data_IF_511790078992
#
_entry.id   IF_511790078992
#
_cell.length_a   1.000
_cell.length_b   1.000
_cell.length_c   1.000
_cell.angle_alpha   90.00
_cell.angle_beta   90.00
_cell.angle_gamma   90.00
#
_symmetry.space_group_name_H-M   'P 1'
#
loop_
_entity.id
_entity.type
_entity.pdbx_description
1 polymer ?
#
# COMPACT_ATOMS: atom_id res chain seq x y z
N UNK A 1 -6.22 34.48 -24.90
CA UNK A 1 -6.35 34.79 -23.72
C UNK A 1 -6.28 33.13 -23.35
N UNK A 2 -5.57 32.78 -22.41
CA UNK A 2 -5.65 31.11 -21.98
C UNK A 2 -5.67 31.77 -20.68
N UNK A 3 -6.75 31.40 -19.70
CA UNK A 3 -6.98 31.39 -18.56
C UNK A 3 -6.93 29.62 -17.75
N UNK A 4 -5.51 29.17 -17.40
CA UNK A 4 -5.64 27.94 -16.86
C UNK A 4 -6.07 28.09 -15.50
N UNK A 5 -7.14 27.28 -15.17
CA UNK A 5 -7.75 26.69 -13.85
C UNK A 5 -6.85 26.26 -13.40
N UNK A 6 -6.34 26.18 -11.79
CA UNK A 6 -5.50 25.01 -11.29
C UNK A 6 -6.37 24.65 -10.09
N UNK A 7 -7.02 23.50 -9.90
CA UNK A 7 -7.31 22.95 -9.10
C UNK A 7 -6.48 22.92 -7.91
N UNK A 8 -7.45 23.15 -6.42
CA UNK A 8 -7.37 23.14 -5.27
C UNK A 8 -7.48 21.47 -4.55
N UNK A 9 -6.90 20.94 -4.60
CA UNK A 9 -6.65 19.97 -3.75
C UNK A 9 -6.55 20.14 -1.85
N UNK A 10 -7.83 19.78 -1.30
CA UNK A 10 -7.80 20.04 0.19
C UNK A 10 -7.67 18.67 0.68
N UNK A 11 -5.83 18.48 1.23
CA UNK A 11 -5.16 17.65 1.54
C UNK A 11 -5.83 18.27 3.11
N UNK A 12 -6.57 17.42 4.48
CA UNK A 12 -6.66 17.53 5.71
C UNK A 12 -5.59 17.51 6.35
N UNK A 13 -4.20 17.96 6.55
CA UNK A 13 -3.37 18.16 6.95
C UNK A 13 -3.93 17.58 8.93
N UNK A 14 -3.16 16.50 8.91
CA UNK A 14 -3.31 16.05 10.59
C UNK A 14 -2.10 17.25 10.87
N UNK A 15 -2.67 17.95 11.89
CA UNK A 15 -1.82 19.98 12.58
C UNK A 15 -0.46 18.81 13.04
N UNK A 16 0.74 19.51 12.10
CA UNK A 16 2.07 19.13 12.95
C UNK A 16 1.94 19.42 14.13
N UNK A 17 2.04 18.58 15.12
CA UNK A 17 2.44 19.39 16.90
C UNK A 17 3.64 20.25 16.35
N UNK A 18 3.54 21.43 16.77
CA UNK A 18 4.03 22.78 16.78
C UNK A 18 5.79 22.61 17.02
N UNK A 19 6.38 21.72 16.86
CA UNK A 19 7.70 21.87 17.00
C UNK A 19 8.34 22.91 16.55
N UNK A 20 8.95 24.00 17.21
CA UNK A 20 9.83 24.63 16.55
C UNK A 20 10.55 24.13 15.60
N UNK A 21 11.32 24.68 14.62
CA UNK A 21 12.09 23.81 14.14
C UNK A 21 13.11 25.17 15.21
N UNK A 22 13.89 24.60 15.54
CA UNK A 22 15.17 25.42 16.04
C UNK A 22 16.31 25.51 14.67
N UNK A 23 16.15 26.49 14.22
CA UNK A 23 16.67 26.85 12.76
C UNK A 23 18.20 27.58 13.74
N UNK A 24 18.77 26.98 14.05
CA UNK A 24 20.54 27.43 14.22
C UNK A 24 20.96 27.81 12.82
N UNK A 25 20.95 29.81 13.14
CA UNK A 25 22.00 30.47 11.79
C UNK A 25 23.23 29.87 11.79
N UNK A 26 23.53 28.79 11.02
CA UNK A 26 25.01 27.78 10.77
C UNK A 26 24.95 27.08 10.11
N UNK A 27 24.55 27.39 8.42
CA UNK A 27 24.58 26.42 7.78
C UNK A 27 26.31 26.20 7.08
N UNK A 28 27.25 25.20 7.55
CA UNK A 28 28.13 24.81 7.47
C UNK A 28 27.58 24.61 5.61
N UNK A 29 28.16 25.08 4.77
CA UNK A 29 28.63 25.61 3.27
C UNK A 29 29.70 24.18 3.16
N UNK A 30 29.50 22.79 3.75
CA UNK A 30 30.29 21.99 2.81
C UNK A 30 30.50 22.13 1.59
N UNK A 31 31.31 21.77 0.93
CA UNK A 31 31.57 21.76 -0.14
C UNK A 31 31.33 20.49 -0.90
N UNK A 32 31.02 20.26 -2.34
CA UNK A 32 30.61 19.03 -2.61
C UNK A 32 32.02 17.94 -2.67
N UNK A 33 32.74 18.79 -2.53
CA UNK A 33 34.52 18.02 -2.16
C UNK A 33 34.58 17.88 -1.23
N UNK A 34 34.22 18.39 0.13
CA UNK A 34 34.04 18.09 1.51
C UNK A 34 33.54 16.70 2.16
N UNK A 35 32.22 16.98 1.28
CA UNK A 35 30.84 15.63 1.72
C UNK A 35 31.55 14.34 0.45
N UNK A 36 31.84 14.32 -0.66
CA UNK A 36 32.74 12.96 -1.30
C UNK A 36 33.50 12.67 -0.30
N UNK A 37 34.40 13.45 0.32
CA UNK A 37 35.50 13.09 1.19
C UNK A 37 35.34 12.34 2.15
N UNK A 38 34.20 12.75 3.14
CA UNK A 38 33.46 12.39 4.09
C UNK A 38 32.63 11.36 3.81
N UNK A 39 32.05 10.96 2.74
CA UNK A 39 31.33 9.69 2.06
C UNK A 39 32.62 8.87 1.92
N UNK A 40 33.62 9.42 1.10
CA UNK A 40 34.54 8.19 1.17
C UNK A 40 35.06 7.69 2.10
N UNK A 41 35.70 8.49 3.09
CA UNK A 41 36.22 8.12 4.84
C UNK A 41 34.90 6.80 5.13
N UNK A 42 33.77 6.22 4.78
CA UNK A 42 32.90 5.62 5.30
C UNK A 42 33.32 3.89 4.45
N UNK A 43 34.28 4.55 3.39
CA UNK A 43 34.29 3.30 2.42
C UNK A 43 34.36 1.79 3.21
N UNK A 44 35.22 1.97 4.03
CA UNK A 44 35.80 0.74 4.51
C UNK A 44 34.60 -0.20 5.67
N UNK A 45 34.11 0.87 6.02
CA UNK A 45 32.60 0.56 7.16
C UNK A 45 31.69 0.01 6.30
N UNK A 46 31.68 0.52 4.97
CA UNK A 46 30.36 -0.10 4.39
C UNK A 46 30.55 -1.68 3.97
N UNK A 47 32.05 -1.43 3.79
CA UNK A 47 32.44 -2.75 2.91
C UNK A 47 32.18 -3.99 4.27
N UNK A 48 32.77 -3.11 5.17
CA UNK A 48 32.66 -4.15 6.34
C UNK A 48 31.28 -4.80 6.53
N UNK A 49 30.52 -4.07 6.86
CA UNK A 49 28.70 -4.51 6.93
C UNK A 49 28.17 -5.09 5.99
N UNK A 50 28.86 -4.86 4.35
CA UNK A 50 28.46 -5.48 3.52
C UNK A 50 28.61 -7.40 3.52
N UNK A 51 30.10 -7.05 3.84
CA UNK A 51 30.45 -8.38 4.06
C UNK A 51 30.10 -9.14 5.17
N UNK A 52 29.62 -8.57 6.26
CA UNK A 52 28.95 -9.11 7.45
C UNK A 52 27.56 -9.69 6.82
N UNK A 53 26.64 -9.18 5.99
CA UNK A 53 25.85 -9.63 6.01
C UNK A 53 25.55 -10.73 4.40
N UNK A 54 26.73 -10.56 3.79
CA UNK A 54 26.54 -11.42 2.61
C UNK A 54 27.38 -12.23 2.46
N UNK A 55 28.23 -12.64 3.71
CA UNK A 55 29.82 -13.15 3.78
C UNK A 55 29.79 -13.84 5.07
N UNK A 56 29.31 -13.19 6.27
CA UNK A 56 29.84 -13.52 7.69
C UNK A 56 28.37 -13.99 8.44
N UNK A 57 28.76 -13.88 9.62
CA UNK A 57 28.00 -14.45 10.53
C UNK A 57 26.33 -14.23 10.69
N UNK A 58 26.15 -13.13 9.71
CA UNK A 58 24.64 -12.65 9.38
C UNK A 58 24.05 -13.18 8.14
N UNK A 59 25.03 -13.68 7.20
CA UNK A 59 24.97 -14.38 5.81
C UNK A 59 23.23 -15.00 5.71
N UNK A 60 22.46 -14.67 4.90
CA UNK A 60 20.82 -15.55 4.89
C UNK A 60 20.03 -14.63 5.86
N UNK A 61 20.53 -14.33 7.22
CA UNK A 61 19.37 -13.64 8.02
C UNK A 61 18.22 -12.55 7.65
N UNK A 62 18.58 -12.21 6.63
CA UNK A 62 17.00 -11.61 5.93
C UNK A 62 16.14 -11.87 5.34
N UNK A 63 16.55 -13.20 4.80
CA UNK A 63 15.75 -14.08 4.27
C UNK A 63 15.17 -14.89 5.18
N UNK A 64 15.81 -15.37 6.13
CA UNK A 64 15.27 -16.64 6.74
C UNK A 64 14.03 -15.63 8.03
N UNK A 65 14.36 -14.05 8.49
CA UNK A 65 13.34 -13.54 9.06
C UNK A 65 12.02 -13.17 8.10
N UNK A 66 12.43 -13.07 6.67
CA UNK A 66 11.36 -13.10 5.83
C UNK A 66 10.45 -14.25 5.23
N UNK A 67 11.22 -15.20 5.71
CA UNK A 67 10.66 -16.85 5.30
C UNK A 67 9.99 -16.55 6.93
N UNK A 68 10.46 -16.34 7.76
CA UNK A 68 9.49 -16.38 8.85
C UNK A 68 8.16 -15.90 9.08
N UNK A 69 8.47 -14.30 8.60
CA UNK A 69 7.25 -13.68 8.82
C UNK A 69 6.05 -14.15 7.87
N UNK A 70 6.33 -14.44 6.56
CA UNK A 70 5.74 -15.13 5.03
C UNK A 70 5.53 -16.17 5.70
N UNK A 71 6.03 -17.28 6.02
CA UNK A 71 5.25 -18.68 6.12
C UNK A 71 4.29 -19.05 7.37
N UNK A 72 4.90 -18.50 8.38
CA UNK A 72 4.43 -18.85 9.72
C UNK A 72 3.45 -17.61 10.48
N UNK A 73 3.39 -16.34 9.75
CA UNK A 73 1.93 -15.56 10.03
C UNK A 73 0.98 -15.13 8.62
N UNK A 74 1.56 -15.25 7.79
CA UNK A 74 0.73 -15.08 6.33
C UNK A 74 0.42 -13.60 6.52
N UNK A 75 -0.66 -13.29 5.48
CA UNK A 75 -1.12 -11.80 5.35
C UNK A 75 -1.25 -11.02 6.70
N UNK A 76 -1.12 -10.04 6.93
CA UNK A 76 -0.66 -9.06 8.04
C UNK A 76 -1.91 -7.74 7.87
N UNK A 77 -3.12 -7.46 7.05
CA UNK A 77 -3.75 -6.57 6.68
C UNK A 77 -4.19 -5.83 8.03
N UNK A 78 -4.23 -4.41 8.28
CA UNK A 78 -4.29 -3.62 9.39
C UNK A 78 -5.50 -3.81 9.90
N UNK A 79 -5.64 -4.05 11.51
CA UNK A 79 -6.57 -4.62 12.51
C UNK A 79 -6.79 -6.36 12.80
N UNK A 80 -5.73 -6.66 11.78
CA UNK A 80 -5.70 -8.07 11.88
C UNK A 80 -5.21 -8.95 12.81
N UNK A 81 -5.51 -9.97 13.45
CA UNK A 81 -4.65 -10.49 14.20
C UNK A 81 -3.07 -11.31 13.67
N UNK A 82 -2.65 -11.35 12.76
CA UNK A 82 -1.86 -11.72 12.40
C UNK A 82 -0.70 -10.29 12.37
N UNK A 83 -1.16 -9.30 11.98
CA UNK A 83 -0.71 -8.08 11.98
C UNK A 83 0.21 -7.87 13.18
N UNK A 84 -0.83 -7.88 14.84
CA UNK A 84 -0.48 -8.02 15.92
C UNK A 84 0.79 -9.29 16.44
N UNK A 85 0.86 -10.28 15.59
CA UNK A 85 1.10 -11.45 16.02
C UNK A 85 2.77 -11.30 15.23
N UNK A 86 2.83 -10.63 14.20
CA UNK A 86 4.10 -9.67 13.31
C UNK A 86 4.61 -9.16 14.22
N UNK A 87 4.14 -8.12 14.70
CA UNK A 87 4.57 -6.67 15.90
C UNK A 87 5.54 -7.61 16.82
N UNK A 88 4.59 -8.54 17.30
CA UNK A 88 5.42 -9.31 18.47
C UNK A 88 6.44 -9.93 18.23
N UNK A 89 6.17 -10.49 16.96
CA UNK A 89 7.70 -11.04 16.62
C UNK A 89 9.08 -10.68 15.87
N UNK A 90 8.59 -9.13 15.30
CA UNK A 90 9.73 -8.26 15.32
C UNK A 90 9.86 -7.09 16.53
N UNK A 91 9.33 -7.40 17.38
CA UNK A 91 9.60 -6.63 18.59
C UNK A 91 10.48 -7.61 19.29
N UNK A 92 10.34 -8.57 19.76
CA UNK A 92 11.43 -10.07 20.04
C UNK A 92 12.47 -10.19 19.24
N UNK A 93 12.20 -9.78 18.21
CA UNK A 93 13.68 -10.00 17.03
C UNK A 93 14.48 -9.27 17.34
N UNK A 94 13.95 -7.82 17.41
CA UNK A 94 14.84 -6.62 17.83
C UNK A 94 15.13 -6.57 19.19
N UNK A 95 15.25 -7.12 20.25
CA UNK A 95 14.91 -7.11 21.96
C UNK A 95 16.35 -8.56 21.90
N UNK A 96 16.11 -9.41 21.19
CA UNK A 96 17.35 -10.62 20.87
C UNK A 96 18.71 -10.20 20.11
N UNK A 97 18.53 -9.19 18.97
CA UNK A 97 19.52 -8.93 18.46
C UNK A 97 20.19 -7.43 19.36
N UNK A 98 19.57 -7.65 21.00
CA UNK A 98 20.34 -6.80 21.58
C UNK A 98 20.63 -5.17 21.32
N UNK A 99 19.46 -4.57 19.97
CA UNK A 99 18.98 -3.18 19.96
C UNK A 99 18.86 -2.39 21.33
N UNK A 100 18.46 -1.18 21.29
CA UNK A 100 18.57 -0.49 22.44
C UNK A 100 17.17 0.33 22.42
N UNK A 101 17.04 0.67 23.55
CA UNK A 101 15.28 1.11 23.71
C UNK A 101 13.79 0.92 22.63
N UNK A 102 14.47 -0.73 23.20
CA UNK A 102 13.30 -1.65 22.04
C UNK A 102 11.75 -1.51 22.52
N UNK A 103 11.23 -0.79 22.10
CA UNK A 103 9.40 -0.59 22.63
C UNK A 103 8.45 -0.32 21.30
N UNK A 104 7.31 -0.29 22.19
CA UNK A 104 5.84 -0.49 21.04
C UNK A 104 5.29 0.90 21.25
N UNK A 105 5.12 1.97 20.40
CA UNK A 105 4.45 2.95 20.40
C UNK A 105 2.88 2.87 19.83
N UNK A 106 1.90 3.37 20.43
CA UNK A 106 0.44 2.73 20.14
C UNK A 106 -0.17 3.55 19.49
N UNK A 107 -0.68 2.74 18.06
CA UNK A 107 -1.28 4.03 17.40
C UNK A 107 -3.02 3.51 17.05
N UNK A 108 -3.95 4.16 16.33
CA UNK A 108 -5.01 3.71 15.62
C UNK A 108 -5.15 3.41 14.29
N UNK A 109 -5.39 2.12 13.90
CA UNK A 109 -5.54 1.90 12.56
C UNK A 109 -6.33 1.53 11.66
N UNK A 110 -6.98 1.53 10.89
CA UNK A 110 -8.05 0.91 10.03
C UNK A 110 -8.14 0.35 10.51
N UNK A 111 -9.86 -0.50 10.43
CA UNK A 111 -9.96 -2.31 10.01
C UNK A 111 -11.69 -2.46 9.58
N UNK A 112 -10.77 -2.82 8.41
CA UNK A 112 -11.45 -3.26 7.33
C UNK A 112 -11.30 -5.39 7.04
N UNK A 113 -12.30 -5.43 7.16
CA UNK A 113 -12.36 -7.22 6.77
C UNK A 113 -13.30 -6.89 5.55
N UNK A 114 -12.14 -8.05 3.91
CA UNK A 114 -12.88 -8.33 2.89
C UNK A 114 -13.81 -9.26 3.14
N UNK A 115 -14.56 -9.88 3.77
CA UNK A 115 -15.47 -11.06 3.86
C UNK A 115 -15.22 -11.58 3.03
N UNK A 116 -16.12 -12.84 2.04
CA UNK A 116 -15.97 -13.51 1.28
C UNK A 116 -16.79 -12.91 0.30
N UNK A 117 -16.13 -13.43 -0.81
CA UNK A 117 -16.24 -12.78 -1.91
C UNK A 117 -16.51 -13.94 -3.20
N UNK A 118 -17.64 -13.04 -4.26
CA UNK A 118 -17.80 -13.95 -5.87
C UNK A 118 -18.54 -13.03 -6.92
N UNK A 119 -18.09 -13.31 -8.00
CA UNK A 119 -18.60 -12.99 -9.01
C UNK A 119 -18.78 -13.86 -10.16
N UNK A 120 -20.29 -13.77 -10.39
CA UNK A 120 -20.89 -14.88 -11.62
C UNK A 120 -21.42 -14.13 -12.36
N UNK A 121 -20.83 -14.37 -14.28
CA UNK A 121 -21.39 -13.74 -15.27
C UNK A 121 -22.62 -14.26 -15.70
N UNK A 122 -23.77 -13.85 -15.52
CA UNK A 122 -24.87 -14.81 -16.08
C UNK A 122 -25.29 -14.86 -17.13
N UNK A 123 -24.85 -13.49 -18.07
CA UNK A 123 -25.12 -13.57 -19.58
C UNK A 123 -24.09 -13.03 -20.37
N UNK A 124 -23.45 -13.43 -21.87
CA UNK A 124 -24.49 -14.35 -22.44
C UNK A 124 -24.14 -15.57 -22.02
N UNK A 125 -22.70 -15.98 -21.17
CA UNK A 125 -23.23 -17.87 -20.74
C UNK A 125 -22.70 -17.92 -19.14
N UNK A 126 -22.98 -18.77 -18.59
CA UNK A 126 -22.25 -18.80 -16.70
C UNK A 126 -21.04 -19.00 -16.91
N UNK A 127 -20.52 -17.94 -16.16
CA UNK A 127 -19.05 -17.72 -16.30
C UNK A 127 -18.16 -17.02 -15.18
N UNK A 128 -17.81 -18.23 -13.81
CA UNK A 128 -17.46 -18.03 -12.68
C UNK A 128 -16.34 -16.96 -13.05
N UNK A 129 -16.27 -15.88 -12.69
CA UNK A 129 -15.05 -14.69 -12.67
C UNK A 129 -14.40 -15.01 -11.75
N UNK A 130 -12.86 -14.93 -11.45
CA UNK A 130 -11.70 -14.29 -10.36
C UNK A 130 -12.04 -12.83 -10.42
N UNK A 131 -12.48 -12.92 -8.56
CA UNK A 131 -12.04 -11.06 -7.77
C UNK A 131 -11.40 -11.27 -6.90
N UNK A 132 -11.33 -9.87 -6.53
CA UNK A 132 -10.70 -9.54 -5.32
C UNK A 132 -10.92 -8.32 -5.29
N UNK A 133 -11.83 -7.86 -3.80
CA UNK A 133 -11.99 -6.74 -3.38
C UNK A 133 -11.30 -5.71 -3.18
N UNK A 134 -11.32 -4.44 -3.34
CA UNK A 134 -10.87 -3.23 -2.96
C UNK A 134 -11.07 -2.96 -1.46
N UNK A 135 -9.59 -2.92 -1.05
CA UNK A 135 -9.45 -1.97 0.72
C UNK A 135 -9.81 -0.98 0.80
N UNK A 136 -11.41 -0.94 1.37
CA UNK A 136 -12.21 -0.29 1.60
C UNK A 136 -13.53 -0.29 1.58
N UNK A 137 -13.42 -1.03 0.62
CA UNK A 137 -14.77 -1.33 -0.17
C UNK A 137 -15.71 -1.88 0.81
N UNK A 138 -16.74 -1.05 0.62
CA UNK A 138 -18.38 -1.55 1.27
C UNK A 138 -18.70 -2.70 0.39
N UNK A 139 -19.28 -3.64 1.51
CA UNK A 139 -19.80 -5.06 0.99
C UNK A 139 -21.50 -4.99 0.45
N UNK A 140 -22.04 -5.49 -0.60
CA UNK A 140 -22.89 -5.76 -1.33
C UNK A 140 -24.01 -5.45 -0.40
N UNK A 141 -25.62 -5.12 -1.10
CA UNK A 141 -26.68 -5.67 0.26
C UNK A 141 -26.72 -7.38 0.40
N UNK A 142 -27.54 -7.70 1.36
CA UNK A 142 -28.10 -8.84 1.64
C UNK A 142 -28.62 -9.68 -0.05
N UNK A 143 -27.93 -10.80 -0.37
CA UNK A 143 -28.20 -11.64 -1.82
C UNK A 143 -27.93 -10.54 -2.46
N UNK A 144 -26.73 -9.74 -2.51
CA UNK A 144 -25.96 -9.16 -3.90
C UNK A 144 -26.62 -8.05 -4.80
N UNK A 145 -25.79 -8.54 -6.10
CA UNK A 145 -26.09 -7.48 -7.03
C UNK A 145 -26.11 -8.19 -7.71
N UNK A 146 -26.98 -8.16 -8.88
CA UNK A 146 -27.56 -8.52 -10.21
C UNK A 146 -27.55 -7.22 -11.25
N UNK A 147 -26.72 -7.37 -12.23
CA UNK A 147 -26.86 -6.22 -12.83
C UNK A 147 -26.17 -6.44 -14.28
N UNK A 148 -26.52 -5.38 -15.33
CA UNK A 148 -26.05 -5.26 -16.62
C UNK A 148 -24.73 -4.76 -16.50
N UNK A 149 -23.78 -5.22 -17.26
CA UNK A 149 -22.59 -4.56 -17.16
C UNK A 149 -22.32 -3.41 -18.39
N UNK A 150 -21.92 -2.59 -18.32
CA UNK A 150 -20.90 -1.13 -18.58
C UNK A 150 -19.70 -1.41 -18.53
N UNK A 151 -18.95 -2.05 -19.86
CA UNK A 151 -17.71 -1.74 -20.08
C UNK A 151 -17.26 -0.55 -20.82
N UNK A 152 -16.07 0.08 -20.23
CA UNK A 152 -15.19 1.57 -20.61
C UNK A 152 -13.89 1.39 -20.16
N UNK A 153 -13.26 2.24 -20.77
CA UNK A 153 -11.83 1.80 -20.90
C UNK A 153 -10.94 3.31 -20.58
N UNK A 154 -11.96 4.42 -20.18
CA UNK A 154 -11.60 5.51 -19.26
C UNK A 154 -12.69 5.99 -18.16
N UNK A 155 -12.37 6.88 -17.81
CA UNK A 155 -13.33 7.92 -16.96
C UNK A 155 -13.84 8.89 -18.04
N UNK A 156 -13.38 9.42 -18.89
CA UNK A 156 -13.32 10.33 -20.05
C UNK A 156 -14.82 9.25 -20.70
N UNK A 157 -15.01 8.36 -21.06
CA UNK A 157 -15.26 7.47 -22.11
C UNK A 157 -16.51 7.02 -20.85
N UNK A 158 -16.53 6.80 -19.91
CA UNK A 158 -17.93 6.75 -18.50
C UNK A 158 -18.52 7.81 -18.44
N UNK A 159 -17.84 9.05 -18.71
CA UNK A 159 -18.62 10.34 -18.58
C UNK A 159 -19.21 10.34 -19.57
N UNK A 160 -18.78 10.28 -20.73
CA UNK A 160 -19.25 10.87 -21.88
C UNK A 160 -20.63 9.45 -22.22
N UNK A 161 -20.48 8.35 -21.14
CA UNK A 161 -21.64 7.22 -22.02
C UNK A 161 -22.58 7.27 -20.50
N UNK A 162 -22.94 8.48 -19.61
CA UNK A 162 -23.30 8.30 -18.19
C UNK A 162 -24.64 8.17 -18.31
N UNK A 163 -25.60 8.15 -19.33
CA UNK A 163 -26.72 8.00 -19.60
C UNK A 163 -26.59 6.55 -19.39
N UNK A 164 -25.96 5.49 -19.99
CA UNK A 164 -25.86 4.22 -20.10
C UNK A 164 -25.57 3.64 -18.70
N UNK A 165 -25.00 4.26 -17.60
CA UNK A 165 -24.43 3.87 -16.43
C UNK A 165 -25.37 3.19 -15.07
N UNK A 166 -26.43 4.24 -15.44
CA UNK A 166 -27.32 4.57 -14.38
C UNK A 166 -27.61 2.57 -13.59
N UNK A 167 -27.70 2.16 -12.82
CA UNK A 167 -28.24 0.89 -12.49
C UNK A 167 -27.28 -0.50 -13.03
N UNK A 168 -26.58 0.21 -13.65
CA UNK A 168 -25.36 -1.17 -14.28
C UNK A 168 -23.96 -1.36 -13.00
N UNK A 169 -23.33 -2.69 -13.22
CA UNK A 169 -21.89 -2.86 -12.98
C UNK A 169 -21.08 -2.07 -14.12
N UNK A 170 -20.24 -0.86 -13.39
CA UNK A 170 -19.11 -0.86 -14.15
C UNK A 170 -18.02 -1.25 -14.40
N UNK A 171 -17.42 -1.65 -15.28
CA UNK A 171 -15.87 -2.35 -15.45
C UNK A 171 -15.42 -1.56 -15.81
N UNK A 172 -14.38 -0.78 -15.58
CA UNK A 172 -13.11 -0.29 -16.00
C UNK A 172 -11.94 -1.37 -16.60
N UNK A 173 -12.26 -1.89 -18.19
CA UNK A 173 -11.06 -1.99 -19.07
C UNK A 173 -9.55 -1.51 -19.43
N UNK A 174 -9.50 -0.64 -18.27
CA UNK A 174 -8.22 0.53 -18.99
C UNK A 174 -7.07 -0.47 -18.84
N UNK A 175 -6.10 -0.53 -20.29
CA UNK A 175 -5.18 -1.29 -20.69
C UNK A 175 -3.87 -0.81 -20.18
N UNK A 176 -3.19 -1.25 -18.85
CA UNK A 176 -1.96 -0.92 -18.36
C UNK A 176 -0.76 -0.17 -18.91
N UNK A 177 -0.37 0.94 -18.79
CA UNK A 177 1.10 1.86 -19.30
C UNK A 177 1.68 1.86 -18.25
N UNK A 178 1.52 2.17 -17.25
CA UNK A 178 2.41 2.14 -15.80
C UNK A 178 1.66 2.29 -14.68
N UNK A 179 2.10 1.55 -13.45
CA UNK A 179 1.21 1.17 -12.40
C UNK A 179 0.61 3.45 -11.89
N UNK A 180 1.69 4.38 -11.85
CA UNK A 180 1.33 5.52 -11.54
C UNK A 180 0.24 5.68 -12.00
N UNK A 181 0.07 5.61 -13.54
CA UNK A 181 -0.79 6.18 -14.55
C UNK A 181 -2.41 5.07 -14.35
N UNK A 182 -2.25 3.93 -14.15
CA UNK A 182 -2.96 3.01 -14.54
C UNK A 182 -3.87 2.96 -12.80
N UNK A 183 -2.92 2.79 -12.13
CA UNK A 183 -3.92 2.82 -9.92
C UNK A 183 -4.97 3.69 -9.92
N UNK A 184 -4.85 4.64 -10.94
CA UNK A 184 -6.07 5.71 -10.36
C UNK A 184 -7.74 5.09 -10.84
N UNK A 185 -7.75 4.40 -11.96
CA UNK A 185 -9.04 3.44 -11.61
C UNK A 185 -9.53 2.57 -10.63
N UNK A 186 -8.42 1.72 -9.66
CA UNK A 186 -8.33 1.24 -8.80
C UNK A 186 -8.76 2.12 -7.41
N UNK A 187 -7.96 3.40 -7.42
CA UNK A 187 -8.24 4.48 -6.34
C UNK A 187 -9.30 4.85 -6.60
N UNK A 188 -10.24 5.46 -7.76
CA UNK A 188 -11.34 6.23 -8.05
C UNK A 188 -12.54 5.85 -8.49
N UNK A 189 -11.96 4.25 -9.11
CA UNK A 189 -13.34 4.14 -9.69
C UNK A 189 -14.72 3.94 -9.40
N UNK A 190 -14.98 3.59 -8.21
CA UNK A 190 -16.06 3.24 -7.39
C UNK A 190 -16.76 4.84 -7.37
N UNK A 191 -16.17 6.08 -7.05
CA UNK A 191 -16.45 7.56 -7.43
C UNK A 191 -16.75 8.02 -8.15
N UNK A 192 -15.72 7.36 -9.12
CA UNK A 192 -16.61 7.96 -11.08
C UNK A 192 -17.73 7.22 -11.46
N UNK A 193 -17.63 5.43 -11.40
CA UNK A 193 -19.13 5.05 -11.26
C UNK A 193 -20.52 5.53 -10.46
N UNK A 194 -20.03 5.58 -9.04
CA UNK A 194 -21.08 6.44 -8.39
C UNK A 194 -21.91 7.35 -8.82
N UNK A 195 -20.60 8.17 -9.07
CA UNK A 195 -21.38 9.68 -9.80
C UNK A 195 -22.20 9.70 -11.27
N UNK A 196 -22.24 8.78 -11.98
CA UNK A 196 -23.01 8.60 -13.04
C UNK A 196 -23.99 7.49 -12.54
N UNK A 197 -24.50 6.63 -11.35
CA UNK A 197 -25.22 6.39 -11.04
C UNK A 197 -25.36 4.39 -11.56
N UNK A 198 -23.97 4.03 -11.49
CA UNK A 198 -23.81 3.11 -11.27
C UNK A 198 -24.12 2.10 -9.49
N UNK A 199 -24.26 0.94 -9.90
CA UNK A 199 -24.17 -0.02 -8.22
C UNK A 199 -23.02 -0.24 -7.50
N UNK A 200 -21.76 -0.77 -9.17
CA UNK A 200 -21.07 -1.17 -8.43
C UNK A 200 -19.79 -1.39 -9.35
N UNK A 201 -18.74 -1.08 -9.23
CA UNK A 201 -17.25 -1.04 -10.07
C UNK A 201 -16.85 -2.33 -10.21
N UNK A 202 -16.34 -2.59 -11.26
CA UNK A 202 -15.30 -3.93 -11.79
C UNK A 202 -13.89 -3.10 -12.54
N UNK A 203 -12.70 -3.26 -11.53
CA UNK A 203 -11.63 -2.83 -12.02
C UNK A 203 -10.69 -4.28 -12.84
N UNK A 204 -10.35 -3.87 -13.90
CA UNK A 204 -8.95 -4.56 -14.68
C UNK A 204 -7.85 -4.35 -14.08
N UNK A 205 -7.54 -5.55 -13.28
CA UNK A 205 -6.35 -5.46 -12.57
C UNK A 205 -4.89 -4.51 -12.78
N UNK A 206 -4.43 -3.94 -11.96
CA UNK A 206 -3.41 -2.74 -12.05
C UNK A 206 -1.81 -3.80 -12.22
N UNK A 207 -1.69 -4.77 -13.88
CA UNK A 207 -0.85 -5.26 -13.34
C UNK A 207 -0.66 -5.02 -15.16
N UNK A 208 0.90 -5.59 -15.47
CA UNK A 208 1.41 -5.84 -16.92
C UNK A 208 1.36 -7.10 -17.97
N UNK A 209 1.34 -7.70 -16.46
CA UNK A 209 0.80 -9.36 -17.28
C UNK A 209 -0.52 -9.83 -16.02
N UNK A 210 -0.81 -10.92 -16.20
CA UNK A 210 -2.07 -11.39 -15.55
C UNK A 210 -2.11 -13.38 -15.67
N UNK A 211 -2.10 -13.63 -14.63
CA UNK A 211 -2.13 -15.30 -14.65
C UNK A 211 -3.36 -15.56 -14.22
N UNK A 212 -4.47 -14.91 -14.47
CA UNK A 212 -5.55 -15.13 -13.73
C UNK A 212 -5.59 -14.94 -11.96
N UNK A 213 -4.93 -13.59 -11.92
CA UNK A 213 -5.03 -13.37 -10.52
C UNK A 213 -5.63 -11.85 -10.46
N UNK A 214 -6.60 -11.31 -9.72
CA UNK A 214 -6.87 -10.14 -9.42
C UNK A 214 -6.12 -9.58 -8.48
N UNK A 215 -5.97 -8.44 -8.84
CA UNK A 215 -4.45 -7.26 -7.92
C UNK A 215 -5.57 -6.53 -7.13
N UNK A 216 -5.72 -6.45 -5.89
CA UNK A 216 -6.30 -5.70 -5.12
C UNK A 216 -5.20 -4.10 -4.63
N UNK A 217 -6.31 -3.68 -3.06
CA UNK A 217 -5.25 -2.21 -3.34
C UNK A 217 -6.17 -1.27 -2.86
N UNK A 218 -5.73 -0.45 -1.84
CA UNK A 218 -6.55 1.02 -1.53
C UNK A 218 -7.31 1.65 -2.72
N UNK A 219 -8.63 1.71 -2.50
CA UNK A 219 -9.36 2.49 -2.73
C UNK A 219 -10.02 3.21 -1.87
N UNK A 220 -10.60 4.94 -2.34
CA UNK A 220 -10.66 5.90 -1.92
C UNK A 220 -12.60 6.05 -1.99
N UNK A 221 -13.15 6.45 -1.38
CA UNK A 221 -14.17 7.24 -1.24
C UNK A 221 -14.49 8.62 -1.00
N UNK A 222 -15.28 9.69 -1.73
CA UNK A 222 -15.38 10.70 -2.06
C UNK A 222 -16.77 10.93 -0.97
N UNK A 223 -16.53 12.38 0.02
CA UNK A 223 -17.26 12.72 0.75
C UNK A 223 -18.94 13.36 -0.16
N UNK A 224 -20.18 12.82 0.21
CA UNK A 224 -21.26 13.17 -1.08
C UNK A 224 -21.07 12.52 -1.98
N UNK A 225 -20.69 11.43 -2.14
CA UNK A 225 -20.47 10.69 -3.23
C UNK A 225 -21.45 9.50 -2.76
N UNK A 226 -22.16 8.45 -3.15
CA UNK A 226 -22.63 6.97 -2.89
C UNK A 226 -21.27 6.13 -2.52
N UNK A 227 -21.43 5.60 -1.88
CA UNK A 227 -20.35 4.14 -1.82
C UNK A 227 -20.76 3.38 -2.36
N UNK A 228 -20.31 2.53 -3.13
CA UNK A 228 -21.02 1.43 -4.08
C UNK A 228 -19.62 0.66 -4.04
N UNK A 229 -20.28 -1.17 -3.84
CA UNK A 229 -19.11 -1.88 -3.68
C UNK A 229 -18.05 -1.84 -5.13
N UNK A 230 -16.84 -2.29 -5.00
CA UNK A 230 -15.38 -2.14 -5.67
C UNK A 230 -15.23 -3.34 -5.56
N UNK A 231 -14.39 -4.13 -7.06
CA UNK A 231 -13.08 -5.22 -6.79
C UNK A 231 -12.78 -5.35 -7.83
N UNK A 232 -11.20 -5.48 -7.90
CA UNK A 232 -10.27 -6.33 -9.02
C UNK A 232 -10.84 -7.57 -9.81
N UNK A 233 -11.18 -7.29 -10.97
CA UNK A 233 -11.22 -8.56 -11.65
C UNK A 233 -9.74 -8.75 -12.38
N UNK A 234 -9.59 -10.49 -12.86
CA UNK A 234 -8.48 -10.79 -13.98
C UNK A 234 -8.68 -9.64 -15.35
N UNK A 235 -7.29 -9.16 -15.86
CA UNK A 235 -7.01 -8.97 -17.30
C UNK A 235 -8.23 -9.78 -17.69
N UNK A 236 -7.78 -11.22 -18.02
CA UNK A 236 -8.65 -11.87 -19.26
C UNK A 236 -10.14 -11.99 -18.61
N UNK A 237 -10.94 -11.39 -17.76
CA UNK A 237 -12.23 -11.41 -17.44
C UNK A 237 -12.64 -10.08 -18.04
N UNK A 238 -11.76 -8.86 -17.69
CA UNK A 238 -12.21 -7.83 -18.09
C UNK A 238 -12.00 -7.55 -19.80
N UNK A 239 -11.19 -8.22 -20.57
CA UNK A 239 -11.00 -8.30 -21.62
C UNK A 239 -11.84 -9.42 -22.28
N UNK A 240 -12.43 -10.43 -22.02
CA UNK A 240 -13.49 -10.91 -22.73
C UNK A 240 -14.96 -9.94 -22.59
N UNK A 241 -15.24 -9.34 -21.36
CA UNK A 241 -16.10 -8.89 -21.59
C UNK A 241 -16.16 -7.59 -22.39
N UNK A 242 -15.31 -6.85 -22.11
CA UNK A 242 -14.62 -5.90 -23.41
C UNK A 242 -15.23 -6.59 -25.18
N UNK A 243 -14.52 -7.88 -25.06
CA UNK A 243 -14.74 -8.64 -26.41
C UNK A 243 -16.38 -8.10 -26.69
N UNK A 244 -17.35 -9.40 -25.69
CA UNK A 244 -18.59 -9.37 -25.78
C UNK A 244 -19.26 -8.20 -26.13
N UNK A 245 -19.32 -7.08 -25.34
CA UNK A 245 -19.74 -5.66 -25.46
C UNK A 245 -19.44 -5.22 -26.79
N UNK A 246 -18.03 -5.59 -27.68
CA UNK A 246 -17.89 -4.82 -29.03
C UNK A 246 -18.99 -5.79 -29.62
N UNK A 247 -18.93 -6.98 -29.23
CA UNK A 247 -20.21 -7.67 -30.64
C UNK A 247 -21.74 -7.26 -30.26
N UNK A 248 -21.56 -6.13 -29.30
CA UNK A 248 -23.12 -6.21 -28.79
C UNK A 248 -23.93 -6.99 -27.66
N UNK A 249 -23.22 -7.96 -27.54
CA UNK A 249 -23.38 -8.92 -26.33
C UNK A 249 -24.20 -8.34 -25.07
N UNK A 250 -25.17 -8.39 -24.17
CA UNK A 250 -25.89 -7.91 -23.36
C UNK A 250 -24.93 -9.14 -22.41
N UNK A 251 -24.13 -8.33 -20.94
CA UNK A 251 -23.63 -9.00 -20.15
C UNK A 251 -23.98 -8.48 -18.71
N UNK A 252 -24.82 -9.45 -18.24
CA UNK A 252 -25.30 -9.41 -16.75
C UNK A 252 -24.46 -10.24 -15.44
N UNK A 253 -24.10 -9.51 -14.81
CA UNK A 253 -23.38 -10.21 -13.68
C UNK A 253 -23.76 -10.19 -12.48
N UNK A 254 -23.68 -11.20 -11.72
CA UNK A 254 -24.23 -11.13 -9.99
C UNK A 254 -23.03 -11.00 -9.49
N UNK A 255 -22.55 -10.00 -8.32
CA UNK A 255 -21.42 -9.87 -7.56
C UNK A 255 -22.10 -9.77 -5.97
N UNK A 256 -21.58 -10.38 -5.18
CA UNK A 256 -21.42 -10.61 -3.55
C UNK A 256 -20.51 -10.14 -2.96
N UNK A 257 -20.27 -9.54 -2.09
CA UNK A 257 -19.00 -8.61 -1.25
C UNK A 257 -19.83 -8.96 0.54
N UNK A 258 -18.48 -9.69 1.26
CA UNK A 258 -18.74 -9.29 2.60
C UNK A 258 -18.23 -8.41 3.21
N UNK A 259 -17.47 -6.97 2.49
CA UNK A 259 -17.03 -6.38 3.23
C UNK A 259 -17.20 -5.67 4.19
N UNK A 260 -16.37 -5.56 5.29
CA UNK A 260 -17.05 -4.42 6.41
C UNK A 260 -16.20 -3.51 6.96
N UNK A 261 -16.54 -2.36 7.66
CA UNK A 261 -15.60 -1.81 8.19
C UNK A 261 -15.82 -1.53 9.57
N UNK A 262 -15.26 -1.66 10.43
CA UNK A 262 -15.52 -1.74 11.87
C UNK A 262 -14.74 -0.23 12.71
N UNK A 263 -14.53 0.00 13.49
CA UNK A 263 -13.77 1.37 14.73
C UNK A 263 -12.76 0.55 14.40
N UNK A 264 -11.90 2.05 14.24
CA UNK A 264 -10.10 1.59 14.42
C UNK A 264 -10.00 1.21 15.87
N UNK A 265 -9.00 -0.16 15.31
CA UNK A 265 -8.33 -0.87 16.00
C UNK A 265 -6.96 -0.36 16.59
N UNK A 266 -6.80 -0.62 17.80
CA UNK A 266 -5.63 -0.69 18.48
C UNK A 266 -4.56 -1.15 18.24
N UNK A 267 -3.23 -0.55 17.89
CA UNK A 267 -2.12 -1.82 17.22
C UNK A 267 -0.69 -0.88 17.81
N UNK A 268 0.44 -1.39 16.92
CA UNK A 268 1.75 -0.97 17.54
C UNK A 268 2.44 -0.03 16.54
N UNK A 269 3.05 0.79 16.31
CA UNK A 269 4.71 0.52 16.08
C UNK A 269 5.64 -0.14 16.58
N UNK A 270 6.62 -0.54 16.21
CA UNK A 270 7.73 -1.17 16.78
C UNK A 270 9.21 -0.22 16.96
N UNK A 271 9.45 -0.12 17.65
CA UNK A 271 10.64 1.19 17.71
C UNK A 271 12.00 -0.09 18.28
N UNK A 272 12.99 0.85 17.73
CA UNK A 272 14.30 0.46 18.39
C UNK A 272 15.45 1.66 17.81
N UNK A 273 16.39 1.41 18.72
CA UNK A 273 17.50 2.16 18.35
C UNK A 273 18.83 1.84 18.98
N UNK A 274 20.04 2.59 17.83
CA UNK A 274 21.05 2.30 18.03
C UNK A 274 22.31 3.32 18.26
N UNK A 275 22.13 3.12 19.71
CA UNK A 275 22.89 4.82 20.22
C UNK A 275 23.74 5.33 19.71
N UNK A 276 23.92 6.71 18.96
CA UNK A 276 25.24 7.22 18.90
C UNK A 276 26.30 7.28 19.67
N UNK A 277 27.48 7.07 19.49
CA UNK A 277 28.84 7.45 20.76
C UNK A 277 29.06 9.13 20.81
N UNK A 278 28.93 9.90 19.85
CA UNK A 278 29.21 10.96 19.71
C UNK A 278 28.24 12.23 19.84
N UNK A 279 26.84 11.52 19.38
CA UNK A 279 25.82 12.40 18.98
C UNK A 279 24.56 12.16 19.15
N UNK A 280 24.43 11.41 20.72
CA UNK A 280 23.17 10.29 20.82
C UNK A 280 21.84 11.18 20.84
N UNK A 281 21.81 12.63 20.72
CA UNK A 281 20.42 13.44 20.24
C UNK A 281 20.06 13.30 19.19
N UNK A 282 21.04 13.14 18.50
CA UNK A 282 20.75 13.52 17.12
C UNK A 282 20.38 12.11 16.12
N UNK A 283 19.37 12.12 15.88
CA UNK A 283 18.78 11.15 14.94
C UNK A 283 18.48 11.23 13.80
N UNK A 284 18.54 10.27 12.79
CA UNK A 284 18.92 9.89 12.01
C UNK A 284 17.57 8.32 11.44
N UNK A 285 16.23 8.42 11.06
CA UNK A 285 15.28 7.02 10.81
C UNK A 285 15.64 7.20 9.86
N UNK A 286 15.76 5.67 9.89
CA UNK A 286 15.37 4.33 8.83
C UNK A 286 14.20 3.79 8.99
N UNK A 287 13.61 3.35 7.84
CA UNK A 287 12.35 2.61 8.33
C UNK A 287 12.07 1.63 7.08
N UNK A 288 11.06 0.36 7.45
CA UNK A 288 10.83 -0.31 6.92
C UNK A 288 8.96 -1.20 6.98
N UNK A 289 8.78 -1.38 6.22
CA UNK A 289 7.04 -1.47 6.16
C UNK A 289 6.59 -3.12 7.05
N UNK A 290 6.10 -3.21 8.29
CA UNK A 290 5.27 -4.53 8.57
C UNK A 290 3.81 -3.98 8.12
N UNK A 291 3.20 -3.32 7.91
CA UNK A 291 2.22 -3.03 7.70
C UNK A 291 2.39 -1.13 6.86
N UNK A 292 3.81 -1.17 6.77
CA UNK A 292 3.90 0.19 7.06
C UNK A 292 4.36 0.95 8.58
N UNK A 293 5.09 0.81 9.42
CA UNK A 293 6.27 0.86 9.57
C UNK A 293 7.28 0.43 10.77
N UNK A 294 8.57 0.39 10.87
CA UNK A 294 9.21 -0.19 11.61
C UNK A 294 10.04 0.87 11.82
N UNK A 295 10.38 1.84 12.90
CA UNK A 295 11.56 3.02 13.16
C UNK A 295 12.52 2.47 13.10
N UNK A 296 14.01 2.61 12.59
CA UNK A 296 15.08 2.41 13.37
C UNK A 296 15.50 3.39 13.31
N UNK A 297 16.01 4.36 14.51
CA UNK A 297 16.86 5.38 14.58
C UNK A 297 18.33 4.92 15.21
N UNK A 298 19.01 5.20 13.35
CA UNK A 298 20.37 5.17 13.21
C UNK A 298 20.86 6.89 13.84
N UNK A 299 22.82 6.83 14.61
CA UNK A 299 22.98 8.16 14.37
C UNK A 299 23.34 8.22 12.79
N UNK A 300 23.52 9.46 12.76
CA UNK A 300 24.39 10.35 11.46
C UNK A 300 25.25 9.51 10.71
N UNK A 301 25.58 9.39 9.34
CA UNK A 301 26.34 8.85 8.59
C UNK A 301 28.15 8.56 9.61
N UNK A 302 28.26 9.84 9.96
CA UNK A 302 29.54 10.53 10.86
C UNK A 302 29.67 9.53 12.20
N UNK A 303 28.88 8.66 12.48
CA UNK A 303 29.80 7.90 14.24
C UNK A 303 29.28 6.62 13.35
N UNK A 304 29.24 5.85 12.48
CA UNK A 304 29.36 4.67 11.76
C UNK A 304 30.76 3.58 12.37
N UNK A 305 32.18 4.42 12.47
CA UNK A 305 32.88 3.64 12.46
C UNK A 305 33.35 3.65 13.88
N UNK A 306 32.69 4.07 14.87
CA UNK A 306 33.03 4.22 16.54
C UNK A 306 32.06 2.97 17.09
N UNK A 307 30.91 2.88 16.88
CA UNK A 307 30.13 1.92 17.48
C UNK A 307 29.84 0.43 16.62
N UNK A 308 30.50 0.11 15.81
CA UNK A 308 31.19 -1.47 16.00
C UNK A 308 31.81 -2.39 16.58
N UNK A 309 32.09 -1.65 17.91
CA UNK A 309 32.23 -2.29 18.94
C UNK A 309 30.84 -3.29 19.71
N UNK A 310 30.25 -2.55 19.43
CA UNK A 310 28.74 -3.60 19.85
C UNK A 310 28.22 -4.58 18.98
N UNK A 311 28.62 -4.83 17.88
CA UNK A 311 28.38 -5.55 17.15
C UNK A 311 29.57 -6.99 17.36
N UNK A 312 30.83 -6.68 18.15
CA UNK A 312 31.81 -7.77 18.97
C UNK A 312 32.86 -8.26 17.59
N UNK A 313 33.11 -6.81 17.08
CA UNK A 313 34.78 -6.91 15.78
C UNK A 313 35.57 -6.31 16.92
N UNK A 314 37.06 -6.88 16.67
CA UNK A 314 38.24 -5.93 17.13
C UNK A 314 38.87 -5.35 15.91
N UNK A 315 38.88 -4.32 16.23
CA UNK A 315 39.47 -3.49 14.69
C UNK A 315 41.18 -4.19 14.19
#
# INVERSE_FOLDING_TARGET
MKFLFFMFGVIHLLSPSSGKAIYKNGISQRTFQEIQKGVASYEDVAKAIINLAVYGKYQNRSYERLALLVDTVGPRLSGSKNLEKAIQIMYQNLQQDGLENVHLEPVKIPYWERGEESAMMLLPRIHKMAILGLGSSVGTPSGGITAEVLVVTSFDELQRRASEAKGKIVVYNQPYTSYRITVQYRTQGAVEAAKVGAVASLIRSVASFSIYSPHTGVQEYQDGVPKIPTACITVEDAEMMSRMASRGNKIVVHLEMGAKTYPDADSFNTVAEITGSKYPEQVSDTGGLLVEDVLVRWPFLEQLGENMNLLGLPL
#
